data_IF_131497351609
#
_entry.id   IF_131497351609
#
_cell.length_a   1.000
_cell.length_b   1.000
_cell.length_c   1.000
_cell.angle_alpha   90.00
_cell.angle_beta   90.00
_cell.angle_gamma   90.00
#
_symmetry.space_group_name_H-M   'P 1'
#
loop_
_entity.id
_entity.type
_entity.pdbx_description
1 polymer ?
#
# COMPACT_ATOMS: atom_id res chain seq x y z
N UNK A 1 16.61 -8.68 -0.32
CA UNK A 1 16.67 -7.36 0.28
C UNK A 1 16.79 -6.29 -1.01
N UNK A 2 17.94 -6.04 -2.10
CA UNK A 2 17.61 -5.88 -3.21
C UNK A 2 17.51 -6.48 -4.57
N UNK A 3 17.07 -7.56 -4.64
CA UNK A 3 16.09 -8.61 -5.48
C UNK A 3 15.37 -8.26 -5.44
N UNK A 4 14.58 -8.77 -4.57
CA UNK A 4 13.08 -8.79 -3.53
C UNK A 4 12.44 -7.64 -3.98
N UNK A 5 13.15 -6.42 -4.09
CA UNK A 5 12.32 -5.27 -4.71
C UNK A 5 12.57 -5.15 -5.88
N UNK A 6 13.12 -5.55 -6.77
CA UNK A 6 13.37 -5.76 -7.79
C UNK A 6 12.19 -6.73 -8.37
N UNK A 7 11.93 -7.61 -8.23
CA UNK A 7 10.76 -8.76 -8.28
C UNK A 7 9.60 -8.16 -7.86
N UNK A 8 9.06 -7.28 -7.02
CA UNK A 8 7.94 -6.87 -6.72
C UNK A 8 8.18 -5.86 -7.90
N UNK A 9 8.79 -5.48 -8.28
CA UNK A 9 8.39 -4.23 -9.31
C UNK A 9 8.25 -4.93 -10.80
N UNK A 10 8.70 -6.03 -10.77
CA UNK A 10 8.66 -6.82 -11.77
C UNK A 10 7.21 -7.35 -11.95
N UNK A 11 7.00 -7.99 -10.91
CA UNK A 11 5.74 -8.69 -10.33
C UNK A 11 4.50 -7.45 -10.79
N UNK A 12 4.35 -6.59 -10.33
CA UNK A 12 3.66 -5.34 -10.43
C UNK A 12 3.42 -4.83 -11.83
N UNK A 13 4.71 -4.75 -12.57
CA UNK A 13 4.76 -4.33 -13.83
C UNK A 13 3.65 -5.26 -15.41
N UNK A 14 4.00 -6.78 -15.03
CA UNK A 14 3.35 -7.50 -15.60
C UNK A 14 1.85 -7.40 -15.27
N UNK A 15 1.44 -7.59 -14.38
CA UNK A 15 0.44 -6.84 -13.68
C UNK A 15 -0.42 -6.22 -14.20
N UNK A 16 0.06 -4.65 -14.85
CA UNK A 16 -0.31 -3.87 -15.23
C UNK A 16 -0.15 -3.88 -17.05
N UNK A 17 0.53 -4.89 -17.24
CA UNK A 17 0.42 -5.29 -18.93
C UNK A 17 -1.08 -5.71 -18.82
N UNK A 18 -1.54 -6.56 -17.81
CA UNK A 18 -2.68 -7.20 -18.53
C UNK A 18 -4.29 -6.82 -18.23
N UNK A 19 -4.12 -5.68 -17.31
CA UNK A 19 -5.05 -4.81 -17.02
C UNK A 19 -6.02 -4.00 -17.88
N UNK A 20 -7.45 -3.82 -18.25
CA UNK A 20 -8.32 -2.66 -18.56
C UNK A 20 -8.64 -1.62 -17.60
N UNK A 21 -8.42 -0.42 -17.62
CA UNK A 21 -8.97 0.76 -16.70
C UNK A 21 -10.79 0.48 -16.30
N UNK A 22 -10.29 0.24 -15.63
CA UNK A 22 -11.86 0.43 -15.02
C UNK A 22 -12.95 1.11 -14.50
N UNK A 23 -13.68 1.58 -15.06
CA UNK A 23 -14.97 2.45 -14.32
C UNK A 23 -15.69 2.52 -13.56
N UNK A 24 -14.96 1.67 -12.16
CA UNK A 24 -15.83 1.48 -11.02
C UNK A 24 -15.45 1.90 -9.80
N UNK A 25 -16.08 2.64 -8.93
CA UNK A 25 -15.36 3.00 -7.65
C UNK A 25 -14.11 2.22 -6.90
N UNK A 26 -13.48 2.77 -6.96
CA UNK A 26 -12.04 1.78 -6.25
C UNK A 26 -11.87 2.95 -5.09
N UNK A 27 -11.54 2.06 -3.64
CA UNK A 27 -11.21 2.75 -2.70
C UNK A 27 -9.67 2.09 -2.32
N UNK A 28 -8.62 2.93 -2.49
CA UNK A 28 -7.55 2.45 -2.13
C UNK A 28 -7.05 2.87 -0.82
N UNK A 29 -6.78 1.81 0.26
CA UNK A 29 -6.33 1.96 1.68
C UNK A 29 -5.34 1.56 1.83
N UNK A 30 -4.29 2.93 2.18
CA UNK A 30 -2.49 2.75 2.39
C UNK A 30 -2.81 2.87 3.78
N UNK A 31 -1.05 1.95 4.14
CA UNK A 31 -1.00 1.92 5.52
C UNK A 31 -0.01 3.34 5.99
N UNK A 32 0.34 3.66 7.15
CA UNK A 32 0.63 4.86 7.41
C UNK A 32 2.87 4.53 7.60
N UNK A 33 3.43 4.93 6.62
CA UNK A 33 4.57 4.53 6.47
C UNK A 33 6.06 4.71 7.23
N UNK A 34 5.80 5.73 8.28
CA UNK A 34 6.53 5.79 9.58
C UNK A 34 6.20 4.91 10.42
N UNK A 35 5.02 4.88 10.72
CA UNK A 35 4.50 4.07 11.69
C UNK A 35 5.22 2.27 11.14
N UNK A 36 4.75 1.83 9.81
CA UNK A 36 5.48 0.74 9.26
C UNK A 36 6.83 0.68 9.78
N UNK A 37 7.72 1.39 9.31
CA UNK A 37 9.16 2.27 9.20
C UNK A 37 9.68 1.90 10.59
N UNK A 38 9.02 2.15 11.49
CA UNK A 38 8.92 2.82 13.14
C UNK A 38 8.79 0.90 13.82
N UNK A 39 7.69 0.46 13.17
CA UNK A 39 7.45 -1.03 13.54
C UNK A 39 8.05 -2.44 12.90
N UNK A 40 8.70 -2.30 11.26
CA UNK A 40 9.91 -2.79 11.08
C UNK A 40 11.40 -2.85 11.55
N UNK A 41 11.61 -1.68 11.96
CA UNK A 41 12.68 -1.37 13.23
C UNK A 41 12.98 -1.52 14.16
N UNK A 42 11.54 -1.92 14.92
CA UNK A 42 11.42 -2.77 16.14
C UNK A 42 11.59 -4.20 16.29
N UNK A 43 11.74 -4.46 14.88
CA UNK A 43 11.30 -6.32 14.68
C UNK A 43 12.81 -6.35 14.33
N UNK A 44 13.97 -5.69 14.16
CA UNK A 44 15.39 -5.83 14.04
C UNK A 44 15.72 -5.08 12.42
N UNK A 45 14.93 -5.19 11.58
CA UNK A 45 15.19 -4.54 10.81
C UNK A 45 15.99 -3.40 10.65
N UNK A 46 17.35 -3.04 9.65
CA UNK A 46 18.02 -1.73 9.44
C UNK A 46 16.95 -0.57 9.02
N UNK A 47 17.38 0.68 9.61
CA UNK A 47 16.18 1.49 9.13
C UNK A 47 16.54 2.18 7.90
N UNK A 48 17.34 2.04 6.96
CA UNK A 48 17.57 1.99 5.62
C UNK A 48 16.98 1.09 5.01
N UNK A 49 17.23 -0.10 5.67
CA UNK A 49 16.42 -0.87 4.75
C UNK A 49 15.04 -0.90 4.66
N UNK A 50 14.23 -0.76 6.04
CA UNK A 50 12.84 -0.26 6.14
C UNK A 50 12.44 1.00 5.47
N UNK A 51 13.13 1.66 5.83
CA UNK A 51 13.39 2.87 4.28
C UNK A 51 12.63 2.88 3.16
N UNK A 52 13.73 1.81 2.75
CA UNK A 52 13.78 1.54 1.04
C UNK A 52 12.45 0.38 0.77
N UNK A 53 12.15 -0.49 1.52
CA UNK A 53 10.96 -1.49 1.59
C UNK A 53 10.00 -0.27 1.68
N UNK A 54 10.20 0.25 2.77
CA UNK A 54 8.31 1.41 3.06
C UNK A 54 7.99 2.08 2.08
N UNK A 55 9.48 2.75 1.48
CA UNK A 55 8.91 3.31 -0.07
C UNK A 55 8.68 2.66 -1.23
N UNK A 56 9.29 1.70 -1.62
CA UNK A 56 8.65 1.18 -2.70
C UNK A 56 7.48 0.79 -2.43
N UNK A 57 6.99 -0.21 -1.15
CA UNK A 57 5.65 -0.63 -0.72
C UNK A 57 4.54 0.96 -0.87
N UNK A 58 4.94 1.96 -0.64
CA UNK A 58 4.00 3.21 -0.80
C UNK A 58 3.86 3.56 -2.77
N UNK A 59 4.85 3.63 -3.15
CA UNK A 59 4.45 3.18 -4.34
C UNK A 59 3.65 2.56 -5.26
N UNK A 60 3.48 0.82 -4.77
CA UNK A 60 3.35 0.42 -5.45
C UNK A 60 1.48 0.66 -4.92
N UNK A 61 1.29 0.92 -3.74
CA UNK A 61 0.23 0.99 -3.56
C UNK A 61 -0.46 2.37 -4.02
N UNK A 62 -0.36 3.41 -4.41
CA UNK A 62 -0.13 4.52 -5.14
C UNK A 62 -0.62 4.34 -6.37
N UNK A 63 0.30 3.13 -6.76
CA UNK A 63 0.11 2.83 -8.07
C UNK A 63 -1.35 1.81 -8.49
N UNK A 64 -1.88 1.33 -7.45
CA UNK A 64 -3.42 0.49 -7.69
C UNK A 64 -4.47 1.81 -7.70
N UNK A 65 -4.16 2.92 -7.63
CA UNK A 65 -5.22 4.08 -7.90
C UNK A 65 -5.02 4.55 -9.93
N UNK A 66 -4.54 3.76 -10.26
CA UNK A 66 -4.54 3.72 -11.92
C UNK A 66 -5.55 2.66 -12.59
N UNK A 67 -6.07 1.68 -11.62
CA UNK A 67 -6.65 0.64 -12.24
C UNK A 67 -8.35 1.19 -12.29
N UNK A 68 -8.39 2.30 -11.84
CA UNK A 68 -9.54 2.95 -12.28
C UNK A 68 -9.55 4.56 -11.90
N UNK A 69 -10.72 5.13 -12.97
CA UNK A 69 -10.69 6.30 -13.38
C UNK A 69 -11.83 6.55 -12.52
N UNK A 70 -11.78 6.36 -11.30
CA UNK A 70 -12.97 6.59 -10.13
C UNK A 70 -11.98 6.19 -8.70
N UNK A 71 -10.83 6.16 -8.45
CA UNK A 71 -9.73 5.67 -7.44
C UNK A 71 -9.98 6.68 -6.39
N UNK A 72 -9.74 6.10 -5.30
CA UNK A 72 -9.94 7.23 -3.91
C UNK A 72 -8.48 6.77 -3.13
N UNK A 73 -7.50 7.32 -2.41
CA UNK A 73 -6.95 7.19 -1.54
C UNK A 73 -7.12 7.53 -0.04
N UNK A 74 -7.02 6.61 0.64
CA UNK A 74 -7.31 6.65 1.74
C UNK A 74 -5.60 6.26 2.91
N UNK A 75 -4.97 6.83 3.47
CA UNK A 75 -4.32 6.87 4.64
C UNK A 75 -4.61 6.11 6.18
N UNK A 76 -4.48 5.30 6.11
CA UNK A 76 -4.50 4.56 7.59
C UNK A 76 -3.66 5.27 8.46
N UNK A 77 -3.44 6.17 9.06
CA UNK A 77 -2.53 6.79 10.07
C UNK A 77 -2.62 6.04 10.99
N UNK A 78 -1.35 5.40 11.97
CA UNK A 78 -1.45 4.57 12.78
C UNK A 78 -1.09 3.00 12.65
N UNK A 79 -1.47 2.90 11.22
CA UNK A 79 -1.40 1.51 10.98
C UNK A 79 -0.59 1.08 9.90
N UNK A 80 0.13 -0.48 10.40
CA UNK A 80 0.58 -1.22 9.65
C UNK A 80 0.36 -2.13 8.36
N UNK A 81 0.74 -3.43 8.55
CA UNK A 81 0.64 -3.92 7.47
C UNK A 81 -0.98 -4.98 7.55
N UNK A 82 -1.20 -4.89 8.51
CA UNK A 82 -2.62 -5.36 9.37
C UNK A 82 -3.56 -4.35 9.54
N UNK A 83 -4.01 -3.19 8.32
CA UNK A 83 -5.31 -1.98 8.28
C UNK A 83 -6.24 -2.28 9.52
N UNK A 84 -6.59 -4.12 8.30
CA UNK A 84 -8.20 -4.56 8.92
C UNK A 84 -8.00 -4.95 10.51
N UNK A 85 -7.02 -5.47 11.06
CA UNK A 85 -6.77 -5.33 12.34
C UNK A 85 -6.28 -4.39 13.51
N UNK A 86 -5.95 -3.28 12.84
CA UNK A 86 -5.45 -2.02 13.87
C UNK A 86 -6.31 -0.79 13.36
N UNK A 87 -6.90 -0.32 12.16
CA UNK A 87 -7.74 0.46 11.82
C UNK A 87 -8.91 -0.18 11.04
N UNK A 88 -10.08 -1.32 11.51
CA UNK A 88 -11.21 -1.60 11.43
C UNK A 88 -12.27 -0.55 10.96
N UNK A 89 -12.19 0.53 11.82
CA UNK A 89 -13.07 1.78 11.59
C UNK A 89 -12.81 2.37 9.99
N UNK A 90 -11.71 2.42 9.85
CA UNK A 90 -11.65 3.40 8.84
C UNK A 90 -12.07 2.72 7.61
N UNK A 91 -12.21 1.32 7.39
CA UNK A 91 -12.61 -0.24 6.78
C UNK A 91 -14.07 0.38 6.41
N UNK A 92 -14.93 0.27 7.45
CA UNK A 92 -16.20 0.53 7.99
C UNK A 92 -16.70 1.95 7.10
N UNK A 93 -15.86 2.78 7.55
CA UNK A 93 -16.38 4.27 7.27
C UNK A 93 -16.23 4.31 5.53
N UNK A 94 -15.11 3.95 4.82
CA UNK A 94 -15.03 3.92 3.80
C UNK A 94 -16.10 3.09 3.15
N UNK A 95 -16.54 2.20 3.45
CA UNK A 95 -17.85 1.29 2.34
C UNK A 95 -18.96 2.31 3.36
N UNK A 96 -19.22 2.77 4.42
CA UNK A 96 -20.16 3.63 4.27
C UNK A 96 -20.29 5.10 3.48
N UNK A 97 -19.24 4.92 2.80
CA UNK A 97 -18.87 6.28 2.16
C UNK A 97 -19.36 6.23 0.74
N UNK A 98 -19.23 4.85 0.47
CA UNK A 98 -19.96 4.19 -1.68
C UNK A 98 -21.00 4.03 -1.76
#
# INVERSE_FOLDING_TARGET
TASELCAWKNCARSLKELYKTLKVPLIVIGRDPQYSITQLTKGGMPKEEATQLEAMWQELIHEQLQLSIHSQYILAEHAGHGIENTRPDIIIEAIHSL
#
